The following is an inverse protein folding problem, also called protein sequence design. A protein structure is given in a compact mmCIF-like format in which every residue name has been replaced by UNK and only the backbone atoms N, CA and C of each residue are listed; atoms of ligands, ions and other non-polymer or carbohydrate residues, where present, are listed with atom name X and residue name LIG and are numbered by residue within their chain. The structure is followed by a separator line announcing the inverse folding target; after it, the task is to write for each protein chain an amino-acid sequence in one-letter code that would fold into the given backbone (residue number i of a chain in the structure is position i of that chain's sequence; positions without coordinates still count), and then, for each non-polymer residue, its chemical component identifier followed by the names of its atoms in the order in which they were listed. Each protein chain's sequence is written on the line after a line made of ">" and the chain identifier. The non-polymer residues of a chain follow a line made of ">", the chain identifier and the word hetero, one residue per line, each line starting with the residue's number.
data_IF_245200823588
#
_entry.id   IF_245200823588
#
_cell.length_a   1.000
_cell.length_b   1.000
_cell.length_c   1.000
_cell.angle_alpha   90.00
_cell.angle_beta   90.00
_cell.angle_gamma   90.00
#
_symmetry.space_group_name_H-M   'P 1'
#
loop_
_entity.id
_entity.type
_entity.pdbx_description
1 polymer ?
#
# COMPACT_ATOMS: atom_id res chain seq x y z
N UNK A 1 3.32 16.16 -3.69
CA UNK A 1 2.32 15.77 -3.53
C UNK A 1 0.74 16.10 -3.69
N UNK A 2 -0.32 15.59 -3.88
CA UNK A 2 -1.57 15.44 -4.30
C UNK A 2 -2.22 15.55 -3.19
N UNK A 3 -3.83 15.82 -2.75
CA UNK A 3 -4.20 15.41 -2.16
C UNK A 3 -5.56 14.76 -2.44
N UNK A 4 -6.01 13.44 -2.19
CA UNK A 4 -6.79 12.81 -2.78
C UNK A 4 -8.28 13.01 -2.61
N UNK A 5 -8.89 12.18 -2.07
CA UNK A 5 -10.48 11.68 -2.29
C UNK A 5 -10.79 12.10 -0.67
N UNK A 6 -9.56 12.29 0.43
CA UNK A 6 -10.10 12.13 1.34
C UNK A 6 -9.04 13.41 2.29
N UNK A 7 -9.71 14.79 3.04
CA UNK A 7 -8.73 15.75 3.34
C UNK A 7 -7.34 15.23 4.33
N UNK A 8 -7.22 14.40 4.63
CA UNK A 8 -5.86 13.97 5.06
C UNK A 8 -5.33 13.01 4.29
N UNK A 9 -5.23 11.86 3.20
CA UNK A 9 -4.78 11.69 2.39
C UNK A 9 -3.96 11.95 1.05
N UNK A 10 -2.81 11.69 1.04
CA UNK A 10 -2.24 12.63 -0.04
C UNK A 10 -1.10 11.23 -0.59
N UNK A 11 -0.66 11.86 -1.80
CA UNK A 11 -0.47 10.80 -2.85
C UNK A 11 1.31 11.63 -3.93
N UNK A 12 2.39 10.98 -3.97
CA UNK A 12 2.71 10.93 -5.13
C UNK A 12 3.21 10.04 -5.88
N UNK A 13 3.68 10.36 -7.14
CA UNK A 13 3.52 9.56 -8.49
C UNK A 13 5.28 9.32 -8.86
N UNK A 14 5.22 7.94 -9.06
CA UNK A 14 6.63 8.20 -10.68
C UNK A 14 6.62 7.41 -11.47
N UNK A 15 6.34 7.91 -12.60
CA UNK A 15 6.73 7.37 -13.77
C UNK A 15 7.77 6.14 -14.24
N UNK A 16 7.30 4.79 -14.88
CA UNK A 16 8.46 4.01 -14.83
C UNK A 16 8.22 3.91 -16.44
N UNK A 17 9.14 4.53 -17.48
CA UNK A 17 9.05 4.34 -18.90
C UNK A 17 9.70 3.79 -19.66
N UNK A 18 10.01 2.40 -18.65
CA UNK A 18 10.64 0.98 -19.45
C UNK A 18 9.12 0.28 -19.45
N UNK A 19 8.42 0.24 -17.84
CA UNK A 19 7.35 -0.83 -17.77
C UNK A 19 5.96 -0.11 -17.94
N UNK A 20 6.26 1.39 -18.99
CA UNK A 20 4.75 2.11 -18.97
C UNK A 20 3.78 2.14 -17.69
N UNK A 21 4.11 2.55 -16.48
CA UNK A 21 3.36 2.07 -15.49
C UNK A 21 3.83 3.21 -14.34
N UNK A 22 2.78 3.94 -13.75
CA UNK A 22 2.03 4.64 -12.78
C UNK A 22 2.91 3.83 -11.54
N UNK A 23 3.86 4.21 -10.77
CA UNK A 23 3.93 3.71 -9.41
C UNK A 23 3.74 5.47 -8.44
N UNK A 24 3.04 4.64 -7.15
CA UNK A 24 2.31 5.40 -6.10
C UNK A 24 2.71 5.25 -4.99
N UNK A 25 3.05 6.34 -4.17
CA UNK A 25 3.08 6.24 -2.91
C UNK A 25 2.27 7.29 -1.82
N UNK A 26 2.01 6.66 -0.57
CA UNK A 26 0.58 7.31 0.31
C UNK A 26 0.83 7.35 1.35
N UNK A 27 0.35 9.09 1.94
CA UNK A 27 0.89 9.48 2.95
C UNK A 27 -0.87 9.83 4.08
N UNK A 28 -0.86 9.16 4.73
CA UNK A 28 -1.73 9.33 5.47
C UNK A 28 -1.37 10.61 6.79
N UNK A 29 -1.62 11.87 6.59
CA UNK A 29 -1.72 12.89 8.10
C UNK A 29 -3.00 12.39 8.70
N UNK A 30 -2.42 12.70 10.37
CA UNK A 30 -3.21 11.85 11.51
C UNK A 30 -2.64 12.70 12.61
N UNK A 31 -3.44 12.61 13.44
CA UNK A 31 -2.79 12.81 14.97
C UNK A 31 -2.20 11.69 15.34
N UNK A 32 -0.93 11.95 16.49
CA UNK A 32 0.34 11.11 16.59
C UNK A 32 1.11 10.56 15.96
N UNK A 33 1.02 11.56 15.22
CA UNK A 33 2.14 11.26 13.71
C UNK A 33 1.93 10.64 12.48
N UNK A 34 2.72 10.92 11.29
CA UNK A 34 2.08 10.44 9.89
C UNK A 34 2.32 9.45 9.59
N UNK A 35 1.78 8.48 8.99
CA UNK A 35 2.10 7.61 7.92
C UNK A 35 2.22 7.19 6.49
N UNK A 36 3.78 7.03 6.36
CA UNK A 36 4.07 6.73 4.90
C UNK A 36 3.92 5.33 4.71
N UNK A 37 3.17 5.07 3.51
CA UNK A 37 3.29 3.82 2.64
C UNK A 37 3.57 3.48 1.20
N UNK A 38 4.95 2.55 1.40
CA UNK A 38 5.48 2.31 0.48
C UNK A 38 6.39 3.24 -0.36
N UNK A 39 7.51 3.78 -0.04
CA UNK A 39 7.70 5.31 0.03
C UNK A 39 8.53 5.44 -1.41
N UNK A 40 8.26 5.46 -2.30
CA UNK A 40 8.98 6.20 -3.41
C UNK A 40 9.83 7.40 -3.28
N UNK A 41 11.28 7.84 -3.97
CA UNK A 41 12.10 8.95 -3.87
C UNK A 41 10.92 10.01 -3.86
N UNK A 42 11.44 11.37 -3.07
CA UNK A 42 10.77 12.41 -2.69
C UNK A 42 11.32 13.41 -4.04
N UNK A 43 10.73 14.56 -4.46
CA UNK A 43 11.19 15.47 -4.98
C UNK A 43 11.67 17.04 -3.85
N UNK A 44 12.11 17.43 -4.24
CA UNK A 44 12.67 18.70 -2.96
C UNK A 44 11.35 19.53 -2.73
N UNK A 45 10.28 19.84 -4.08
CA UNK A 45 8.89 20.23 -3.82
C UNK A 45 7.98 19.40 -2.65
N UNK A 46 7.90 17.91 -2.75
CA UNK A 46 7.38 17.01 -2.28
C UNK A 46 7.99 17.01 -0.80
N UNK A 47 9.22 17.05 -0.70
CA UNK A 47 9.96 17.40 0.62
C UNK A 47 9.38 18.37 1.55
N UNK A 48 9.43 19.62 0.78
CA UNK A 48 8.89 20.42 1.61
C UNK A 48 7.21 20.41 1.65
N UNK A 49 6.63 20.05 1.40
CA UNK A 49 5.01 19.61 1.18
C UNK A 49 4.96 18.77 2.41
N UNK A 50 5.97 17.76 2.48
CA UNK A 50 6.14 16.73 3.40
C UNK A 50 6.10 17.20 4.76
N UNK A 51 7.32 18.40 4.94
CA UNK A 51 7.49 19.16 6.17
C UNK A 51 6.21 19.93 6.53
N UNK A 52 5.65 20.40 5.70
CA UNK A 52 4.48 21.27 5.72
C UNK A 52 3.08 20.84 6.45
N UNK A 53 3.29 19.39 6.48
CA UNK A 53 2.12 18.43 6.62
C UNK A 53 2.44 17.65 8.23
N UNK A 54 3.19 18.04 8.58
CA UNK A 54 3.66 17.74 9.68
C UNK A 54 4.98 16.54 9.90
N UNK A 55 5.32 16.07 11.52
CA UNK A 55 6.00 14.77 11.53
C UNK A 55 6.10 13.57 10.99
N UNK A 56 6.48 13.08 10.25
CA UNK A 56 6.44 11.48 9.65
C UNK A 56 6.95 10.43 11.09
N UNK A 57 5.85 9.73 11.43
CA UNK A 57 6.43 8.92 12.80
C UNK A 57 6.30 7.22 12.36
N UNK A 58 5.79 7.07 11.08
CA UNK A 58 5.66 5.54 10.45
C UNK A 58 6.29 5.34 8.96
N UNK A 59 6.32 4.69 8.67
CA UNK A 59 7.04 4.07 7.46
C UNK A 59 6.59 2.62 6.82
N UNK A 60 5.58 2.35 6.59
CA UNK A 60 5.19 0.90 6.95
C UNK A 60 5.27 0.69 4.89
N UNK A 61 6.12 -0.93 5.18
CA UNK A 61 6.17 -1.16 3.44
C UNK A 61 5.03 -2.25 3.52
N UNK A 62 4.48 -2.40 2.44
CA UNK A 62 3.56 -3.20 2.22
C UNK A 62 4.30 -5.16 1.46
N UNK A 63 5.36 -4.76 0.86
CA UNK A 63 6.45 -6.24 0.51
C UNK A 63 7.64 -6.12 0.27
N UNK A 64 8.69 -6.65 0.14
CA UNK A 64 10.05 -6.50 0.09
C UNK A 64 10.16 -5.68 -1.16
N UNK A 65 9.77 -6.20 -2.07
CA UNK A 65 9.75 -5.30 -3.26
C UNK A 65 9.64 -3.69 -3.08
N UNK A 66 8.52 -3.10 -2.17
CA UNK A 66 8.21 -2.16 -1.84
C UNK A 66 8.81 -1.53 -1.18
N UNK A 67 10.59 -1.70 -0.60
CA UNK A 67 10.52 -1.33 0.45
C UNK A 67 11.34 0.35 -0.49
N UNK A 68 11.40 0.26 -2.00
CA UNK A 68 12.17 1.69 -2.29
C UNK A 68 12.66 3.01 -1.77
N UNK A 69 12.10 3.74 -1.02
CA UNK A 69 12.83 4.86 -0.15
C UNK A 69 13.12 4.84 0.97
N UNK A 70 12.59 3.63 1.84
CA UNK A 70 12.35 3.71 3.07
C UNK A 70 13.31 3.98 3.47
N UNK A 71 14.30 3.70 4.24
CA UNK A 71 15.83 3.76 4.37
C UNK A 71 16.40 5.21 4.24
N UNK A 72 16.26 5.75 3.40
CA UNK A 72 16.54 7.09 3.18
C UNK A 72 15.69 8.34 4.02
N UNK A 73 14.30 7.73 4.09
CA UNK A 73 13.23 8.71 4.51
C UNK A 73 13.10 8.02 5.90
N UNK A 74 13.67 7.17 6.41
CA UNK A 74 13.56 7.00 7.78
C UNK A 74 14.92 7.72 8.24
N UNK A 75 16.07 7.77 7.91
CA UNK A 75 17.28 8.59 8.26
C UNK A 75 16.80 10.55 7.90
N UNK A 76 16.29 10.28 7.39
CA UNK A 76 15.79 11.82 7.03
C UNK A 76 14.46 12.27 7.89
N UNK A 77 13.80 11.87 8.21
CA UNK A 77 12.59 11.76 9.01
C UNK A 77 12.45 11.48 10.97
N UNK A 78 13.31 10.35 11.01
CA UNK A 78 13.80 9.64 12.35
C UNK A 78 12.32 8.99 12.23
N UNK A 79 11.65 8.44 11.41
CA UNK A 79 10.45 7.59 11.71
C UNK A 79 10.85 5.91 11.78
N UNK A 80 9.68 5.53 12.38
CA UNK A 80 9.86 3.83 12.38
C UNK A 80 9.41 3.27 11.38
N UNK A 81 10.48 2.35 10.54
CA UNK A 81 10.41 1.43 9.68
C UNK A 81 9.40 -0.01 10.39
N UNK A 82 8.32 -0.37 9.66
CA UNK A 82 7.34 -1.31 9.75
C UNK A 82 7.10 -2.06 8.63
N UNK A 83 7.56 -3.41 8.64
CA UNK A 83 7.19 -4.21 7.48
C UNK A 83 6.51 -5.71 7.72
N UNK A 84 5.80 -6.59 6.68
CA UNK A 84 5.60 -7.17 6.84
C UNK A 84 6.26 -8.94 7.69
N UNK A 85 5.47 -9.22 8.66
CA UNK A 85 5.83 -9.96 9.29
C UNK A 85 6.10 -11.79 9.02
N UNK A 86 5.25 -11.79 7.67
CA UNK A 86 6.06 -12.85 6.98
C UNK A 86 7.08 -13.13 6.22
N UNK A 87 7.65 -11.91 5.71
CA UNK A 87 9.04 -11.94 5.08
C UNK A 87 10.32 -11.21 6.24
N UNK A 88 9.80 -11.51 7.73
CA UNK A 88 10.83 -10.87 7.89
C UNK A 88 12.36 -11.45 8.46
N UNK A 89 12.39 -12.81 7.78
CA UNK A 89 13.54 -13.67 7.79
C UNK A 89 14.73 -13.07 6.82
N UNK A 90 13.83 -12.63 5.58
CA UNK A 90 14.98 -12.40 4.79
C UNK A 90 14.95 -11.04 3.75
N UNK A 91 14.22 -9.99 4.54
CA UNK A 91 13.51 -8.37 4.47
C UNK A 91 14.96 -8.12 4.41
N UNK A 92 15.31 -7.11 3.49
CA UNK A 92 16.64 -6.57 2.88
C UNK A 92 16.92 -5.52 3.85
N UNK A 93 15.86 -4.80 4.17
CA UNK A 93 16.53 -3.70 5.42
C UNK A 93 16.10 -4.21 7.19
N UNK A 94 16.40 -3.32 7.93
CA UNK A 94 15.75 -3.47 9.25
C UNK A 94 14.78 -2.72 9.63
N UNK A 95 13.88 -3.99 10.26
CA UNK A 95 12.54 -2.76 10.59
C UNK A 95 12.47 -2.43 12.30
N UNK A 96 11.72 -2.20 12.64
CA UNK A 96 11.87 -1.95 14.25
C UNK A 96 10.47 -2.55 14.46
N UNK A 97 9.37 -2.85 13.57
CA UNK A 97 8.33 -3.37 14.11
C UNK A 97 7.98 -4.71 12.75
N UNK A 98 7.76 -5.32 12.88
CA UNK A 98 6.69 -6.65 12.08
C UNK A 98 5.44 -6.42 12.40
N UNK A 99 4.70 -6.43 11.22
CA UNK A 99 3.31 -6.24 10.97
C UNK A 99 2.70 -7.58 10.38
N UNK A 100 1.39 -8.13 11.43
CA UNK A 100 0.94 -9.44 10.96
C UNK A 100 -0.14 -8.74 10.90
N UNK A 101 -1.67 -9.74 10.16
CA UNK A 101 -2.73 -9.44 9.87
C UNK A 101 -3.75 -9.61 11.12
N UNK A 102 -4.63 -8.69 11.49
CA UNK A 102 -4.89 -8.58 12.89
C UNK A 102 -4.60 -7.68 13.85
N UNK A 103 -3.12 -7.56 13.84
CA UNK A 103 -2.26 -6.95 14.89
C UNK A 103 -3.25 -4.97 14.88
N UNK A 104 -3.12 -4.39 15.77
CA UNK A 104 -3.42 -3.22 16.09
C UNK A 104 -2.70 -2.62 16.64
N UNK A 105 -1.98 -1.55 15.70
CA UNK A 105 -0.67 -1.51 16.19
C UNK A 105 -0.48 0.80 16.13
N UNK A 106 -1.65 0.98 15.37
CA UNK A 106 -2.32 2.35 14.89
C UNK A 106 -4.23 2.33 14.92
N UNK A 107 -4.43 3.37 15.73
CA UNK A 107 -5.94 3.58 16.08
C UNK A 107 -5.96 4.00 14.08
N UNK A 108 -7.28 3.23 13.95
CA UNK A 108 -7.86 3.54 11.83
C UNK A 108 -7.44 3.00 11.04
N UNK A 109 -5.71 1.81 11.43
CA UNK A 109 -4.97 1.00 10.66
C UNK A 109 -5.57 -0.23 11.15
N UNK A 110 -5.99 -1.00 10.07
CA UNK A 110 -6.32 -2.13 9.72
C UNK A 110 -5.52 -2.84 8.77
N UNK A 111 -4.83 -4.21 9.02
CA UNK A 111 -3.85 -4.88 8.54
C UNK A 111 -4.19 -6.14 7.88
N UNK A 112 -3.87 -6.49 7.11
CA UNK A 112 -4.32 -8.33 5.97
C UNK A 112 -3.12 -8.20 5.24
N UNK A 113 -2.62 -10.15 5.72
CA UNK A 113 -2.29 -11.20 4.82
C UNK A 113 -2.54 -11.09 3.54
N UNK A 114 -1.99 -11.20 2.31
CA UNK A 114 -2.35 -11.47 1.35
C UNK A 114 -1.59 -12.69 0.48
N UNK A 115 -1.47 -13.98 1.22
CA UNK A 115 -1.28 -14.75 0.79
C UNK A 115 -0.99 -15.59 -0.47
N UNK A 116 0.01 -16.28 -0.73
CA UNK A 116 0.05 -16.73 -2.21
C UNK A 116 0.46 -15.31 -3.59
N UNK A 117 0.61 -14.39 -3.16
CA UNK A 117 1.41 -13.29 -3.61
C UNK A 117 2.60 -13.61 -3.82
N UNK A 118 3.25 -12.71 -5.08
CA UNK A 118 4.44 -12.25 -5.50
C UNK A 118 5.57 -12.68 -4.27
N UNK A 119 5.50 -12.23 -3.23
CA UNK A 119 6.33 -11.92 -1.90
C UNK A 119 5.45 -12.93 -0.93
N UNK A 120 6.38 -13.84 -0.06
CA UNK A 120 5.77 -14.46 1.15
C UNK A 120 4.88 -13.78 2.04
N UNK A 121 5.06 -12.25 1.86
CA UNK A 121 4.33 -11.46 3.33
C UNK A 121 3.51 -10.43 3.07
N UNK A 122 3.03 -10.47 1.68
CA UNK A 122 2.41 -8.85 1.21
C UNK A 122 1.45 -8.78 1.97
N UNK A 123 1.21 -7.34 2.51
CA UNK A 123 0.06 -6.50 3.34
C UNK A 123 -0.48 -5.91 2.81
N UNK A 124 -1.71 -6.01 2.42
CA UNK A 124 -2.83 -4.66 2.29
C UNK A 124 -3.32 -3.88 3.37
N UNK A 125 -3.79 -2.67 3.20
CA UNK A 125 -3.97 -1.86 4.71
C UNK A 125 -5.35 -1.19 4.74
N UNK A 126 -6.04 -1.42 5.45
CA UNK A 126 -7.55 -0.34 5.72
C UNK A 126 -7.39 0.95 6.29
N UNK A 127 -7.49 2.06 5.98
CA UNK A 127 -7.24 3.39 6.21
C UNK A 127 -8.51 3.48 6.99
N UNK A 128 -9.34 4.20 7.88
CA UNK A 128 -10.36 4.62 8.55
C UNK A 128 -11.24 3.99 7.95
N UNK A 129 -11.51 2.57 8.00
CA UNK A 129 -12.59 1.82 7.59
C UNK A 129 -13.07 1.44 6.13
N UNK A 130 -12.66 2.91 5.34
CA UNK A 130 -12.96 2.62 4.15
C UNK A 130 -11.75 3.16 2.70
N UNK A 131 -10.57 3.41 3.17
CA UNK A 131 -9.68 3.28 2.04
C UNK A 131 -8.70 2.04 2.42
N UNK A 132 -8.93 1.17 1.30
CA UNK A 132 -7.96 -0.07 1.01
C UNK A 132 -6.73 0.45 0.03
N UNK A 133 -5.34 0.31 0.78
CA UNK A 133 -4.17 0.49 0.08
C UNK A 133 -3.77 -0.96 -0.28
N UNK A 134 -3.21 -1.34 -1.35
CA UNK A 134 -2.38 -2.78 -1.98
C UNK A 134 -1.41 -2.62 -2.36
N UNK A 135 -0.70 -3.48 -2.24
CA UNK A 135 0.77 -3.99 -3.18
C UNK A 135 1.02 -4.18 -4.60
N UNK A 136 1.27 -5.17 -4.41
CA UNK A 136 1.45 -6.18 -5.91
C UNK A 136 0.47 -6.42 -6.09
N UNK A 137 -0.38 -7.37 -5.27
CA UNK A 137 -1.33 -8.43 -5.96
C UNK A 137 -2.71 -7.80 -6.44
N UNK A 138 -3.18 -6.82 -5.95
CA UNK A 138 -3.81 -6.20 -6.06
C UNK A 138 -3.87 -5.08 -6.87
N UNK A 139 -4.22 -4.55 -8.30
CA UNK A 139 -3.14 -3.71 -9.24
C UNK A 139 -4.45 -3.09 -9.80
N UNK A 140 -4.05 -2.08 -10.82
CA UNK A 140 -5.03 -1.36 -11.27
C UNK A 140 -4.37 -1.03 -13.01
N UNK A 141 -3.61 -1.53 -13.93
CA UNK A 141 -3.47 -1.66 -15.03
C UNK A 141 -4.18 -0.64 -15.91
N UNK A 142 -5.55 -0.68 -15.61
CA UNK A 142 -6.38 -0.75 -16.98
C UNK A 142 -7.14 0.65 -16.40
N UNK A 143 -7.01 1.48 -16.50
CA UNK A 143 -8.10 2.48 -16.50
C UNK A 143 -9.64 2.32 -15.30
N UNK A 144 -9.82 2.69 -14.34
CA UNK A 144 -11.24 2.14 -13.99
C UNK A 144 -10.94 0.48 -13.36
N UNK A 145 -10.46 -0.59 -13.91
CA UNK A 145 -10.49 -1.94 -13.32
C UNK A 145 -9.13 -2.51 -11.97
N UNK A 146 -9.64 -2.58 -11.41
CA UNK A 146 -8.90 -3.47 -10.63
C UNK A 146 -8.31 -5.03 -11.53
N UNK A 147 -7.18 -5.15 -11.38
CA UNK A 147 -6.76 -6.58 -11.88
C UNK A 147 -5.48 -7.10 -11.05
N UNK A 148 -5.38 -9.07 -10.86
CA UNK A 148 -4.41 -9.56 -10.34
C UNK A 148 -3.52 -9.44 -11.23
N UNK A 149 -1.85 -9.05 -10.53
CA UNK A 149 -0.52 -9.27 -10.56
C UNK A 149 -0.76 -11.15 -11.75
N UNK A 150 -0.06 -10.66 -12.26
CA UNK A 150 -0.31 -12.08 -13.86
C UNK A 150 0.06 -13.44 -12.84
N UNK A 151 -0.73 -14.06 -13.08
CA UNK A 151 -0.29 -15.80 -12.52
C UNK A 151 1.30 -16.06 -12.16
N UNK A 152 1.77 -15.70 -13.27
CA UNK A 152 3.20 -16.37 -13.47
C UNK A 152 4.37 -15.65 -12.48
N UNK A 153 3.38 -14.74 -12.18
CA UNK A 153 4.50 -14.27 -11.03
C UNK A 153 4.14 -14.40 -9.67
N UNK A 154 3.17 -15.16 -9.39
CA UNK A 154 2.28 -15.49 -7.77
C UNK A 154 2.96 -16.62 -7.56
N UNK A 155 3.24 -16.83 -6.49
CA UNK A 155 4.03 -17.91 -5.71
C UNK A 155 3.01 -19.48 -5.28
N UNK A 156 1.45 -18.66 -5.07
CA UNK A 156 0.01 -19.53 -5.65
C UNK A 156 -0.59 -19.19 -5.99
N UNK A 157 -1.45 -19.60 -7.27
CA UNK A 157 -2.53 -18.73 -7.56
C UNK A 157 -3.79 -18.70 -7.13
N UNK A 158 -4.01 -20.17 -6.39
CA UNK A 158 -5.26 -20.31 -5.92
C UNK A 158 -5.46 -19.74 -4.06
N UNK A 159 -4.12 -19.67 -3.54
CA UNK A 159 -4.19 -18.74 -2.32
C UNK A 159 -4.30 -17.27 -2.73
N UNK A 160 -3.72 -16.90 -3.66
CA UNK A 160 -3.49 -15.60 -4.05
C UNK A 160 -4.77 -15.19 -4.20
N UNK A 161 -5.55 -15.72 -4.93
CA UNK A 161 -7.00 -15.93 -5.67
C UNK A 161 -8.60 -15.77 -4.26
N UNK A 162 -8.01 -16.64 -3.54
CA UNK A 162 -8.78 -16.51 -1.80
C UNK A 162 -8.64 -15.41 -1.34
N UNK A 163 -7.07 -14.83 -0.75
CA UNK A 163 -6.88 -14.11 -0.56
C UNK A 163 -7.27 -12.75 -1.52
N UNK A 164 -7.49 -12.31 -2.34
CA UNK A 164 -8.35 -11.71 -3.30
C UNK A 164 -10.15 -11.74 -2.74
N UNK A 165 -10.54 -12.74 -2.92
CA UNK A 165 -11.66 -13.14 -2.32
C UNK A 165 -12.41 -12.62 -1.05
N UNK A 166 -11.22 -12.62 -0.14
CA UNK A 166 -11.60 -12.22 1.46
C UNK A 166 -11.53 -10.86 1.58
N UNK A 167 -10.73 -10.16 0.91
CA UNK A 167 -10.57 -8.64 0.74
C UNK A 167 -11.62 -8.07 0.08
N UNK A 168 -11.95 -8.94 -1.24
CA UNK A 168 -13.75 -8.61 -2.01
C UNK A 168 -15.06 -8.56 -1.20
N UNK A 169 -14.42 -9.02 0.21
CA UNK A 169 -16.09 -9.73 0.86
C UNK A 169 -15.81 -8.65 2.18
N UNK A 170 -15.11 -7.83 2.40
CA UNK A 170 -14.73 -6.25 3.24
C UNK A 170 -15.96 -5.09 2.98
N UNK A 171 -16.74 -5.23 3.51
CA UNK A 171 -17.69 -3.90 3.54
C UNK A 171 -17.38 -2.60 3.94
N UNK A 172 -18.05 -1.74 3.33
CA UNK A 172 -17.87 0.25 3.69
C UNK A 172 -16.12 0.44 2.53
N UNK A 173 -15.27 -0.02 1.98
CA UNK A 173 -14.24 0.53 0.97
C UNK A 173 -14.67 1.13 0.33
N UNK A 174 -14.94 2.36 -0.10
CA UNK A 174 -14.64 3.70 -1.00
C UNK A 174 -14.09 3.86 -2.01
N UNK A 175 -12.42 3.26 -1.46
CA UNK A 175 -11.66 3.99 -2.38
C UNK A 175 -10.32 2.37 -1.85
N UNK A 176 -9.72 2.32 -3.48
CA UNK A 176 -8.51 1.54 -3.28
C UNK A 176 -7.10 2.05 -3.95
N UNK A 177 -6.28 2.13 -2.99
CA UNK A 177 -5.11 3.32 -3.29
C UNK A 177 -4.11 1.84 -3.88
N UNK A 178 -3.71 1.64 -5.31
CA UNK A 178 -2.86 0.93 -5.75
C UNK A 178 -1.51 0.79 -5.62
N UNK A 179 -0.08 -0.03 -5.12
CA UNK A 179 1.19 0.54 -5.73
C UNK A 179 1.31 1.33 -6.77
N UNK A 180 0.89 0.04 -7.69
CA UNK A 180 0.78 0.36 -9.41
C UNK A 180 -0.33 0.69 -9.99
N UNK A 181 -0.60 1.16 -11.37
CA UNK A 181 -1.44 1.51 -11.90
C UNK A 181 -2.57 2.26 -11.43
N UNK A 182 -3.79 2.94 -11.56
CA UNK A 182 -4.68 3.80 -11.73
C UNK A 182 -5.34 2.79 -10.48
N UNK A 183 -5.07 4.41 -9.18
CA UNK A 183 -6.12 4.29 -8.01
C UNK A 183 -7.50 4.19 -8.24
N UNK A 184 -8.42 3.80 -7.65
CA UNK A 184 -10.09 4.10 -7.41
C UNK A 184 -10.65 4.88 -6.32
N UNK A 185 -10.37 6.10 -6.79
CA UNK A 185 -11.25 6.98 -5.62
C UNK A 185 -12.67 6.86 -5.54
N UNK A 186 -13.65 5.96 -5.92
CA UNK A 186 -14.84 5.61 -5.60
C UNK A 186 -15.19 4.34 -5.71
N UNK A 187 -16.17 4.00 -5.01
CA UNK A 187 -16.81 2.87 -5.55
C UNK A 187 -16.00 1.35 -5.34
N UNK A 188 -15.03 1.36 -4.88
CA UNK A 188 -14.02 0.58 -4.09
C UNK A 188 -14.86 -1.24 -4.03
N UNK A 189 -15.69 -0.86 -3.48
CA UNK A 189 -16.47 -1.73 -2.98
C UNK A 189 -17.27 -3.04 -4.46
N UNK A 190 -18.07 -2.16 -5.42
CA UNK A 190 -18.22 -2.65 -6.91
C UNK A 190 -17.02 -2.79 -7.45
N UNK A 191 -15.75 -2.18 -7.72
CA UNK A 191 -14.40 -2.48 -8.24
C UNK A 191 -13.57 -3.86 -7.92
N UNK A 192 -13.77 -4.32 -6.09
CA UNK A 192 -13.21 -5.25 -5.76
C UNK A 192 -14.79 -6.41 -5.98
N UNK A 193 -15.74 -6.23 -6.08
CA UNK A 193 -16.49 -7.68 -6.52
C UNK A 193 -16.51 -7.45 -8.49
N UNK A 194 -15.93 -6.66 -9.02
CA UNK A 194 -15.93 -6.74 -10.49
C UNK A 194 -14.60 -7.33 -10.57
N UNK A 195 -13.69 -7.21 -9.75
CA UNK A 195 -12.33 -8.22 -10.11
C UNK A 195 -12.46 -9.53 -9.39
N UNK A 196 -13.24 -9.78 -8.37
CA UNK A 196 -13.83 -11.12 -7.90
C UNK A 196 -14.76 -11.80 -8.81
N UNK A 197 -15.14 -10.99 -9.43
CA UNK A 197 -16.33 -11.78 -10.45
C UNK A 197 -15.14 -11.98 -11.61
N UNK A 198 -13.36 -11.76 -11.85
CA UNK A 198 -13.18 -12.12 -13.21
C UNK A 198 -12.01 -12.82 -12.90
N UNK A 199 -12.13 -13.54 -11.52
CA UNK A 199 -10.32 -14.55 -11.43
C UNK A 199 -11.39 -16.27 -10.74
#
# INVERSE_FOLDING_TARGET
>A
MKLLHQSNLYCWTRFDEDRNIDFHSYLWVRDGGNVIFDPLPLTAHDEDHLKSLGSVSYIIISNSDHIRNAEVLAQQTGAEVWGPAGEKADFPINCTQWLSEGKKVIDGLDVYALNGSKTEGELAFIVEGQTLITGDLIRAHSGGKLCMIPDAKLQDVEQAKASVKRIASIKGIDAILTGDGWPVFRNGEQALSELNASI
#
